data_IF_876806912882
#
_entry.id   IF_876806912882
#
_cell.length_a   1.000
_cell.length_b   1.000
_cell.length_c   1.000
_cell.angle_alpha   90.00
_cell.angle_beta   90.00
_cell.angle_gamma   90.00
#
_symmetry.space_group_name_H-M   'P 1'
#
loop_
_entity.id
_entity.type
_entity.pdbx_description
1 polymer ?
#
# COMPACT_ATOMS: atom_id res chain seq x y z
N UNK A 1 8.06 2.55 30.42
CA UNK A 1 9.26 2.66 30.62
C UNK A 1 9.44 2.94 28.52
N UNK A 2 9.99 3.61 28.14
CA UNK A 2 9.79 3.42 26.47
C UNK A 2 11.59 2.78 26.15
N UNK A 3 11.81 2.26 25.53
CA UNK A 3 12.81 1.62 25.06
C UNK A 3 13.76 2.77 24.01
N UNK A 4 15.32 3.12 24.60
CA UNK A 4 16.18 3.98 23.92
C UNK A 4 16.33 3.33 22.40
N UNK A 5 15.98 4.44 21.49
CA UNK A 5 16.04 3.56 20.37
C UNK A 5 17.96 3.97 19.99
N UNK A 6 17.95 2.92 19.11
CA UNK A 6 19.54 3.12 18.40
C UNK A 6 20.05 4.11 17.53
N UNK A 7 21.18 4.96 17.62
CA UNK A 7 21.42 5.80 16.49
C UNK A 7 21.85 5.36 15.89
N UNK A 8 22.44 3.89 15.08
CA UNK A 8 22.57 3.40 14.17
C UNK A 8 21.79 2.12 13.76
N UNK A 9 20.25 2.71 12.87
CA UNK A 9 19.44 1.97 12.51
C UNK A 9 19.44 1.48 10.78
N UNK A 10 19.50 0.37 11.00
CA UNK A 10 19.43 -0.48 9.46
C UNK A 10 18.24 -0.23 9.04
N UNK A 11 17.43 0.49 8.16
CA UNK A 11 16.46 1.16 7.86
C UNK A 11 15.70 -0.58 7.11
N UNK A 12 16.46 -1.27 5.77
CA UNK A 12 16.01 -2.48 5.40
C UNK A 12 15.48 -3.32 6.38
N UNK A 13 15.72 -3.69 7.20
CA UNK A 13 15.73 -4.88 8.85
C UNK A 13 14.66 -4.10 8.97
N UNK A 14 14.35 -3.27 9.66
CA UNK A 14 13.59 -2.65 10.24
C UNK A 14 11.96 -2.55 9.19
N UNK A 15 12.30 -1.82 7.93
CA UNK A 15 11.32 -2.75 6.67
C UNK A 15 10.30 -3.68 6.89
N UNK A 16 11.27 -5.00 6.76
CA UNK A 16 10.92 -5.99 6.47
C UNK A 16 10.26 -6.16 8.07
N UNK A 17 10.64 -6.10 9.08
CA UNK A 17 10.41 -6.32 10.34
C UNK A 17 8.87 -5.79 10.52
N UNK A 18 8.37 -4.47 9.96
CA UNK A 18 7.45 -3.61 10.13
C UNK A 18 6.71 -4.26 9.29
N UNK A 19 6.81 -4.86 7.90
CA UNK A 19 6.12 -5.45 6.94
C UNK A 19 5.78 -6.78 7.20
N UNK A 20 6.39 -7.51 8.08
CA UNK A 20 6.04 -8.41 9.24
C UNK A 20 4.84 -8.48 9.81
N UNK A 21 5.19 -7.56 10.49
CA UNK A 21 4.10 -7.19 11.56
C UNK A 21 2.70 -7.14 11.16
N UNK A 22 3.01 -6.25 9.80
CA UNK A 22 1.29 -5.75 9.66
C UNK A 22 0.77 -7.20 8.92
N UNK A 23 1.69 -8.15 8.35
CA UNK A 23 0.90 -8.96 7.88
C UNK A 23 0.19 -9.68 8.91
N UNK A 24 0.97 -10.28 9.64
CA UNK A 24 0.63 -10.86 11.49
C UNK A 24 -0.39 -10.51 11.82
N UNK A 25 -0.95 -8.88 11.56
CA UNK A 25 -1.61 -8.31 12.33
C UNK A 25 -2.97 -8.10 11.27
N UNK A 26 -2.68 -8.91 10.03
CA UNK A 26 -3.86 -8.30 8.74
C UNK A 26 -4.08 -7.19 8.90
N UNK A 27 -2.92 -5.90 9.00
CA UNK A 27 -3.20 -4.41 9.22
C UNK A 27 -3.60 -3.51 7.96
N UNK A 28 -3.66 -4.60 6.51
CA UNK A 28 -4.55 -3.96 5.58
C UNK A 28 -6.13 -4.18 5.31
N UNK A 29 -6.22 -5.66 5.63
CA UNK A 29 -7.87 -5.72 6.08
C UNK A 29 -8.15 -5.41 7.16
N UNK A 30 -7.51 -5.19 8.31
CA UNK A 30 -8.48 -4.51 9.65
C UNK A 30 -8.63 -2.96 8.95
N UNK A 31 -7.84 -2.22 8.75
CA UNK A 31 -7.65 -0.76 7.98
C UNK A 31 -8.69 -0.70 7.13
N UNK A 32 -9.45 -1.55 6.34
CA UNK A 32 -10.54 -1.69 5.54
C UNK A 32 -11.64 -1.57 6.16
N UNK A 33 -11.71 -2.71 7.02
CA UNK A 33 -12.68 -3.34 7.52
C UNK A 33 -13.29 -2.31 8.26
N UNK A 34 -12.72 -1.76 9.05
CA UNK A 34 -12.70 -0.62 10.45
C UNK A 34 -13.57 0.53 10.21
N UNK A 35 -13.99 0.36 8.30
CA UNK A 35 -14.55 1.43 7.94
C UNK A 35 -15.75 1.51 6.67
N UNK A 36 -15.88 -0.42 6.96
CA UNK A 36 -17.16 -0.78 6.07
C UNK A 36 -18.28 0.31 6.21
N UNK A 37 -19.08 0.77 7.10
CA UNK A 37 -19.97 1.84 7.30
C UNK A 37 -20.36 3.07 6.93
N UNK A 38 -18.78 3.29 6.83
CA UNK A 38 -18.10 5.08 6.20
C UNK A 38 -18.49 5.23 5.08
N UNK A 39 -18.40 6.75 4.83
CA UNK A 39 -18.44 7.34 3.67
C UNK A 39 -17.46 6.98 2.66
N UNK A 40 -18.13 6.29 1.40
CA UNK A 40 -16.97 5.73 0.27
C UNK A 40 -16.32 6.60 -0.26
N UNK A 41 -14.94 6.62 -0.25
CA UNK A 41 -13.83 7.18 -1.25
C UNK A 41 -13.46 5.82 -2.73
N UNK A 42 -13.89 5.91 -4.05
CA UNK A 42 -13.16 5.47 -4.73
C UNK A 42 -11.81 5.73 -5.60
N UNK A 43 -10.48 5.16 -5.32
CA UNK A 43 -9.35 5.27 -5.83
C UNK A 43 -9.67 4.18 -7.48
N UNK A 44 -9.30 4.96 -8.30
CA UNK A 44 -8.78 3.65 -9.79
C UNK A 44 -7.66 4.09 -9.65
N UNK A 45 -6.82 2.95 -10.05
CA UNK A 45 -5.74 2.53 -10.04
C UNK A 45 -5.15 1.97 -11.51
N UNK A 46 -4.55 2.41 -12.48
CA UNK A 46 -4.50 2.07 -14.06
C UNK A 46 -3.18 1.14 -13.68
N UNK A 47 -4.02 -0.83 -14.23
CA UNK A 47 -3.13 -1.53 -14.18
C UNK A 47 -1.89 -1.52 -14.82
N UNK A 48 -0.99 -1.99 -14.41
CA UNK A 48 0.26 -1.90 -14.96
C UNK A 48 0.27 -3.47 -15.99
N UNK A 49 0.99 -3.56 -16.75
CA UNK A 49 1.31 -4.36 -18.06
C UNK A 49 2.12 -5.42 -17.32
N UNK A 50 2.17 -6.61 -16.97
CA UNK A 50 2.94 -7.43 -16.25
C UNK A 50 4.24 -7.89 -16.86
N UNK A 51 4.54 -7.17 -17.80
CA UNK A 51 5.71 -7.53 -18.91
C UNK A 51 7.15 -6.54 -18.41
N UNK A 52 8.05 -7.10 -18.47
CA UNK A 52 9.14 -6.84 -17.60
C UNK A 52 9.66 -6.42 -16.26
N UNK A 53 10.47 -6.02 -15.71
CA UNK A 53 11.04 -5.20 -14.21
C UNK A 53 10.30 -4.52 -14.01
N UNK A 54 9.89 -4.30 -12.83
CA UNK A 54 9.32 -2.45 -12.24
C UNK A 54 10.79 -1.91 -12.32
N UNK A 55 10.26 -0.04 -13.38
CA UNK A 55 11.53 0.66 -13.08
C UNK A 55 10.76 1.72 -12.04
N UNK A 56 11.50 2.99 -12.33
CA UNK A 56 11.65 3.96 -10.93
C UNK A 56 10.41 4.41 -11.31
N UNK A 57 9.73 4.68 -12.68
CA UNK A 57 8.32 4.73 -12.92
C UNK A 57 7.28 4.05 -12.10
N UNK A 58 7.45 2.79 -12.15
CA UNK A 58 6.38 2.08 -11.30
C UNK A 58 6.59 1.92 -9.54
N UNK A 59 7.70 2.56 -9.42
CA UNK A 59 8.12 2.80 -8.07
C UNK A 59 7.31 4.16 -7.36
N UNK A 60 7.28 5.64 -8.62
CA UNK A 60 7.16 6.84 -7.99
C UNK A 60 5.33 6.78 -7.89
N UNK A 61 4.85 6.13 -8.89
CA UNK A 61 3.22 6.41 -9.31
C UNK A 61 2.74 5.03 -8.10
N UNK A 62 3.38 3.75 -7.90
CA UNK A 62 3.06 2.84 -6.86
C UNK A 62 2.92 3.82 -5.29
N UNK A 63 3.58 4.36 -5.44
CA UNK A 63 3.92 5.27 -3.71
C UNK A 63 3.04 6.64 -3.79
N UNK A 64 2.55 6.81 -4.74
CA UNK A 64 1.61 7.68 -4.70
C UNK A 64 0.02 7.02 -4.36
N UNK A 65 -0.60 6.18 -5.51
CA UNK A 65 -0.87 5.11 -5.27
C UNK A 65 -1.80 4.36 -3.97
N UNK A 66 -0.29 4.28 -3.08
CA UNK A 66 -0.41 3.54 -2.01
C UNK A 66 -0.95 4.82 -0.75
N UNK A 67 -0.44 6.23 -0.72
CA UNK A 67 -0.10 7.34 0.37
C UNK A 67 -1.77 8.14 0.23
N UNK A 68 -2.27 8.01 -0.93
CA UNK A 68 -3.62 9.07 -1.48
C UNK A 68 -4.54 8.04 -0.70
N UNK A 69 -5.20 6.43 -0.87
CA UNK A 69 -6.03 6.00 -0.22
C UNK A 69 -5.36 6.01 1.53
N UNK A 70 -4.11 5.55 2.13
CA UNK A 70 -4.23 5.87 3.44
C UNK A 70 -4.80 7.26 3.94
N UNK A 71 -3.91 8.22 3.25
CA UNK A 71 -4.69 9.51 3.55
C UNK A 71 -6.35 9.61 3.86
N UNK A 72 -6.87 9.25 2.87
CA UNK A 72 -8.41 8.99 2.73
C UNK A 72 -9.48 8.08 4.23
N UNK A 73 -8.66 7.00 4.17
CA UNK A 73 -8.91 6.06 5.28
C UNK A 73 -8.77 6.92 6.84
N UNK A 74 -7.90 7.71 6.83
CA UNK A 74 -6.93 8.33 8.10
C UNK A 74 -8.27 9.09 8.15
N UNK A 75 -8.84 9.87 6.97
CA UNK A 75 -9.87 10.62 7.23
C UNK A 75 -11.14 10.16 7.45
N UNK A 76 -11.18 9.07 8.19
CA UNK A 76 -12.62 8.28 8.21
C UNK A 76 -13.37 7.64 7.20
N UNK A 77 -12.52 7.32 5.97
CA UNK A 77 -13.39 6.60 4.67
C UNK A 77 -13.12 5.60 4.49
N UNK A 78 -14.18 5.04 3.83
CA UNK A 78 -14.19 3.60 3.73
C UNK A 78 -13.07 3.92 1.82
N UNK A 79 -12.25 3.01 2.37
CA UNK A 79 -11.14 3.29 0.44
C UNK A 79 -10.95 1.40 0.66
N UNK A 80 -11.48 0.73 -0.44
CA UNK A 80 -11.23 -0.66 -1.23
C UNK A 80 -10.40 -0.11 -1.77
N UNK A 81 -9.33 -0.77 -1.85
CA UNK A 81 -8.07 -1.06 -2.94
C UNK A 81 -8.35 -2.33 -3.88
N UNK A 82 -8.14 -2.13 -4.99
CA UNK A 82 -8.10 -3.49 -6.03
C UNK A 82 -6.86 -3.11 -6.64
N UNK A 83 -6.10 -3.78 -6.74
CA UNK A 83 -4.97 -4.19 -7.77
C UNK A 83 -5.71 -5.02 -8.92
N UNK A 84 -4.94 -4.76 -10.59
CA UNK A 84 -4.98 -5.18 -11.35
C UNK A 84 -3.86 -5.39 -12.57
N UNK A 85 -4.25 -6.05 -13.39
CA UNK A 85 -3.17 -6.31 -14.43
C UNK A 85 -4.00 -6.14 -16.16
N UNK A 86 -3.12 -5.55 -16.75
CA UNK A 86 -3.58 -5.24 -18.16
C UNK A 86 -3.33 -6.40 -18.70
N UNK A 87 -3.55 -7.44 -19.21
CA UNK A 87 -3.12 -8.96 -20.03
C UNK A 87 -3.51 -8.79 -21.36
N UNK A 88 -3.77 -7.79 -22.15
CA UNK A 88 -4.23 -7.48 -23.61
C UNK A 88 -3.34 -6.50 -23.90
N UNK A 89 -3.03 -6.83 -25.52
CA UNK A 89 -2.79 -6.08 -26.32
C UNK A 89 -1.00 -6.55 -27.40
N UNK A 90 -0.87 -5.96 -28.25
CA UNK A 90 0.35 -6.22 -29.13
C UNK A 90 1.64 -5.94 -28.00
N UNK A 91 1.95 -5.52 -26.89
CA UNK A 91 2.78 -5.17 -25.84
C UNK A 91 3.52 -6.16 -25.28
N UNK A 92 2.53 -7.89 -25.60
CA UNK A 92 2.36 -8.94 -24.36
C UNK A 92 3.45 -9.77 -25.24
#
# INVERSE_FOLDING_TARGET
MFKRVDNNIHLANNEEKIAKYWDEINAFENSVNNRKDSKIFRFYDGPPFPTGSPHYGNLLAGVIKDIVPRYWTMRGFYVERRFGWDVHGLPI
#
